data_IF_381508150941
#
_entry.id   IF_381508150941
#
_cell.length_a   1.000
_cell.length_b   1.000
_cell.length_c   1.000
_cell.angle_alpha   90.00
_cell.angle_beta   90.00
_cell.angle_gamma   90.00
#
_symmetry.space_group_name_H-M   'P 1'
#
loop_
_entity.id
_entity.type
_entity.pdbx_description
1 polymer ?
#
# COMPACT_ATOMS: atom_id res chain seq x y z
N UNK A 1 39.27 -58.86 -14.95
CA UNK A 1 40.75 -59.34 -14.58
C UNK A 1 41.49 -57.85 -15.84
N UNK A 2 42.08 -57.34 -15.07
CA UNK A 2 43.54 -56.34 -15.97
C UNK A 2 43.07 -56.17 -16.88
N UNK A 3 43.48 -54.66 -17.70
CA UNK A 3 43.80 -53.99 -16.94
C UNK A 3 43.88 -52.87 -18.95
N UNK A 4 43.97 -51.69 -17.40
CA UNK A 4 44.54 -50.14 -18.23
C UNK A 4 44.53 -49.98 -19.91
N UNK A 5 44.75 -48.85 -20.66
CA UNK A 5 45.19 -47.05 -19.79
C UNK A 5 45.58 -46.74 -20.96
N UNK A 6 45.20 -45.09 -20.52
CA UNK A 6 45.67 -44.03 -21.56
C UNK A 6 45.71 -44.06 -22.94
N UNK A 7 45.77 -43.03 -23.75
CA UNK A 7 45.77 -41.48 -22.94
C UNK A 7 45.77 -41.13 -24.53
N UNK A 8 45.70 -39.44 -24.68
CA UNK A 8 46.12 -38.99 -25.65
C UNK A 8 45.19 -38.45 -27.21
N UNK A 9 45.05 -36.59 -26.42
CA UNK A 9 44.80 -35.54 -27.41
C UNK A 9 45.73 -35.48 -29.03
N UNK A 10 45.20 -35.93 -30.12
CA UNK A 10 45.94 -34.41 -30.81
C UNK A 10 44.91 -34.01 -32.05
N UNK A 11 44.82 -33.02 -32.17
CA UNK A 11 44.45 -32.17 -33.14
C UNK A 11 44.58 -32.43 -34.15
N UNK A 12 44.10 -32.84 -35.81
CA UNK A 12 45.19 -32.41 -37.09
C UNK A 12 43.63 -32.08 -38.12
N UNK A 13 43.45 -30.38 -38.13
CA UNK A 13 42.50 -29.80 -39.15
C UNK A 13 43.36 -30.44 -40.62
N UNK A 14 43.06 -30.84 -41.37
CA UNK A 14 43.34 -30.59 -42.38
C UNK A 14 41.95 -30.93 -43.21
N UNK A 15 41.57 -29.42 -44.14
CA UNK A 15 40.47 -29.19 -44.78
C UNK A 15 41.69 -29.48 -46.40
N UNK A 16 40.13 -30.74 -46.93
CA UNK A 16 40.56 -30.82 -48.30
C UNK A 16 39.01 -30.79 -48.98
N UNK A 17 39.29 -29.90 -49.67
CA UNK A 17 37.68 -29.88 -50.56
C UNK A 17 37.41 -30.78 -51.73
N UNK A 18 36.65 -31.23 -51.60
CA UNK A 18 36.19 -32.12 -52.79
C UNK A 18 34.57 -31.60 -53.53
N UNK A 19 35.15 -31.02 -54.53
CA UNK A 19 33.65 -30.76 -55.18
C UNK A 19 33.57 -31.86 -56.01
N UNK A 20 32.14 -32.36 -55.15
CA UNK A 20 31.36 -33.10 -56.08
C UNK A 20 29.71 -32.54 -56.23
N UNK A 21 29.36 -32.45 -57.58
CA UNK A 21 28.19 -31.81 -57.92
C UNK A 21 26.98 -33.13 -57.80
N UNK A 22 26.35 -32.73 -56.68
CA UNK A 22 24.72 -33.64 -57.22
C UNK A 22 24.07 -32.30 -57.18
N UNK A 23 23.20 -32.91 -58.26
CA UNK A 23 22.29 -32.19 -59.01
C UNK A 23 20.86 -33.18 -57.89
N UNK A 24 19.96 -31.47 -57.73
CA UNK A 24 18.13 -32.00 -57.67
C UNK A 24 18.14 -32.84 -56.23
N UNK A 25 17.23 -32.21 -55.18
CA UNK A 25 16.52 -31.96 -54.52
C UNK A 25 16.05 -30.62 -53.66
N UNK A 26 15.44 -30.26 -54.19
CA UNK A 26 14.92 -29.12 -53.25
C UNK A 26 14.35 -29.83 -51.91
N UNK A 27 15.10 -29.54 -50.61
CA UNK A 27 15.07 -29.68 -49.48
C UNK A 27 15.17 -28.52 -48.77
N UNK A 28 14.11 -27.53 -48.45
CA UNK A 28 13.81 -26.21 -48.13
C UNK A 28 14.19 -26.68 -46.33
N UNK A 29 15.36 -26.83 -45.84
CA UNK A 29 15.84 -26.85 -44.40
C UNK A 29 14.72 -26.02 -43.83
N UNK A 30 13.88 -25.95 -42.81
CA UNK A 30 13.08 -25.16 -42.38
C UNK A 30 14.13 -23.86 -41.50
N UNK A 31 14.09 -22.85 -42.25
CA UNK A 31 14.45 -21.54 -41.66
C UNK A 31 14.17 -21.34 -40.15
N UNK A 32 14.65 -21.40 -39.08
CA UNK A 32 14.49 -21.31 -38.09
C UNK A 32 14.15 -19.83 -38.12
N UNK A 33 12.79 -19.57 -37.83
CA UNK A 33 12.80 -17.74 -37.88
C UNK A 33 13.08 -17.45 -36.56
N UNK A 34 13.71 -17.43 -35.83
CA UNK A 34 13.94 -16.56 -34.22
C UNK A 34 12.39 -15.22 -34.33
N UNK A 35 11.62 -15.36 -34.23
CA UNK A 35 10.83 -14.50 -33.96
C UNK A 35 10.93 -13.99 -32.41
N UNK A 36 11.95 -12.79 -31.88
CA UNK A 36 11.90 -12.38 -31.44
C UNK A 36 10.85 -11.37 -31.14
N UNK A 37 10.00 -11.94 -29.83
CA UNK A 37 8.88 -10.74 -29.62
C UNK A 37 9.10 -9.62 -29.52
N UNK A 38 8.71 -8.24 -29.60
CA UNK A 38 9.17 -7.29 -28.81
C UNK A 38 8.89 -6.90 -27.51
N UNK A 39 9.90 -6.71 -26.72
CA UNK A 39 9.63 -6.59 -25.24
C UNK A 39 8.14 -5.60 -25.11
N UNK A 40 7.11 -5.60 -24.67
CA UNK A 40 6.34 -4.37 -24.64
C UNK A 40 6.82 -3.21 -23.18
N UNK A 41 7.09 -2.15 -24.08
CA UNK A 41 7.48 -1.37 -23.17
C UNK A 41 6.83 -0.93 -22.44
N UNK A 42 7.60 -0.69 -20.78
CA UNK A 42 6.77 -0.68 -20.11
C UNK A 42 6.94 0.41 -18.68
N UNK A 43 6.41 1.16 -17.76
CA UNK A 43 5.95 2.72 -17.09
C UNK A 43 5.85 2.44 -15.98
N UNK A 44 6.60 3.26 -14.78
CA UNK A 44 6.52 2.98 -13.31
C UNK A 44 5.27 4.16 -12.96
N UNK A 45 4.57 3.64 -12.26
CA UNK A 45 3.65 3.65 -11.51
C UNK A 45 3.35 3.66 -10.41
N UNK A 46 3.00 4.64 -8.95
CA UNK A 46 2.95 4.29 -7.65
C UNK A 46 1.87 3.67 -7.22
N UNK A 47 1.25 1.93 -6.42
CA UNK A 47 0.25 2.20 -5.67
C UNK A 47 0.26 2.21 -4.50
N UNK A 48 -0.59 2.41 -3.28
CA UNK A 48 -0.34 2.60 -2.27
C UNK A 48 -0.99 1.55 -1.18
N UNK A 49 0.11 1.23 -0.99
CA UNK A 49 -0.47 -0.02 0.66
C UNK A 49 0.20 0.23 1.79
N UNK A 50 0.13 -0.98 2.65
CA UNK A 50 0.54 -0.78 4.07
C UNK A 50 1.98 -1.44 4.04
N UNK A 51 2.61 -0.71 5.32
CA UNK A 51 3.97 -1.67 5.71
C UNK A 51 3.88 -1.07 6.67
N UNK A 52 3.42 -2.23 7.64
CA UNK A 52 3.01 -2.42 9.12
C UNK A 52 1.76 -1.61 8.88
N UNK A 53 1.95 -0.58 10.27
CA UNK A 53 0.35 0.97 9.87
C UNK A 53 0.39 2.00 8.82
N UNK A 54 1.92 1.79 8.47
CA UNK A 54 2.23 2.94 7.40
C UNK A 54 1.33 2.69 6.12
N UNK A 55 0.81 3.52 5.81
CA UNK A 55 0.56 4.01 4.21
C UNK A 55 1.38 4.68 3.24
N UNK A 56 2.14 3.86 2.47
CA UNK A 56 3.14 3.73 1.57
C UNK A 56 3.17 3.66 0.05
N UNK A 57 3.84 4.79 -0.78
CA UNK A 57 3.99 4.77 -2.35
C UNK A 57 5.34 3.12 -2.59
N UNK A 58 4.69 2.33 -3.06
CA UNK A 58 5.58 1.11 -4.11
C UNK A 58 5.38 1.72 -5.07
N UNK A 59 6.36 1.32 -5.67
CA UNK A 59 6.23 1.55 -7.32
C UNK A 59 6.15 -0.02 -8.05
N UNK A 60 5.43 0.27 -8.81
CA UNK A 60 4.99 -0.75 -9.95
C UNK A 60 5.08 -0.61 -10.93
N UNK A 61 5.55 -1.81 -12.19
CA UNK A 61 5.63 -1.66 -13.64
C UNK A 61 4.23 -2.21 -14.18
N UNK A 62 3.86 -1.21 -15.17
CA UNK A 62 2.34 -1.49 -15.82
C UNK A 62 2.78 -1.48 -17.34
N UNK A 63 1.96 -2.37 -18.14
CA UNK A 63 2.20 -1.79 -20.08
C UNK A 63 2.11 -0.09 -20.12
N UNK A 64 2.71 0.28 -20.77
CA UNK A 64 2.77 1.72 -21.47
C UNK A 64 1.20 2.10 -21.75
N UNK A 65 0.67 2.85 -21.02
CA UNK A 65 -0.87 3.36 -21.66
C UNK A 65 -0.99 4.76 -21.50
N UNK A 66 -2.00 4.97 -21.82
CA UNK A 66 -2.85 6.91 -21.15
C UNK A 66 -3.51 6.74 -20.10
N UNK A 67 -4.46 5.61 -20.08
CA UNK A 67 -5.02 5.63 -19.32
C UNK A 67 -4.24 4.98 -17.81
N UNK A 68 -3.78 6.01 -17.10
CA UNK A 68 -1.97 5.62 -15.93
C UNK A 68 -2.95 5.54 -14.94
N UNK A 69 -4.74 6.29 -14.48
CA UNK A 69 -5.25 6.30 -13.68
C UNK A 69 -5.52 4.96 -13.14
N UNK A 70 -6.60 4.43 -14.60
CA UNK A 70 -6.93 2.82 -14.60
C UNK A 70 -5.78 2.15 -14.06
N UNK A 71 -4.54 2.41 -14.32
CA UNK A 71 -3.45 1.23 -14.41
C UNK A 71 -2.77 0.93 -13.11
N UNK A 72 -3.21 2.50 -12.56
CA UNK A 72 -2.35 2.67 -10.93
C UNK A 72 -3.48 1.72 -10.26
N UNK A 73 -4.33 2.16 -10.37
CA UNK A 73 -5.94 1.51 -9.67
C UNK A 73 -5.79 0.04 -10.22
N UNK A 74 -5.83 -0.70 -10.93
CA UNK A 74 -5.70 -1.43 -11.20
C UNK A 74 -4.80 -2.55 -10.64
N UNK A 75 -3.53 -1.77 -10.53
CA UNK A 75 -2.24 -2.69 -9.84
C UNK A 75 -2.56 -2.27 -8.89
N UNK A 76 -2.83 -1.74 -8.33
CA UNK A 76 -3.50 -1.67 -6.35
C UNK A 76 -4.14 -2.87 -6.48
N UNK A 77 -5.57 -2.99 -6.87
CA UNK A 77 -6.40 -4.14 -6.72
C UNK A 77 -5.32 -5.51 -7.28
N UNK A 78 -4.61 -5.18 -7.93
CA UNK A 78 -3.94 -6.72 -7.96
C UNK A 78 -3.21 -7.85 -6.78
N UNK A 79 -3.08 -6.50 -5.49
CA UNK A 79 -3.03 -7.31 -4.32
C UNK A 79 -1.16 -6.14 -4.16
N UNK A 80 -0.83 -6.73 -2.69
CA UNK A 80 0.48 -5.84 -2.31
C UNK A 80 1.64 -6.95 -2.75
N UNK A 81 2.58 -6.61 -2.89
CA UNK A 81 3.65 -7.16 -3.13
C UNK A 81 3.87 -7.63 -1.75
N UNK A 82 5.38 -8.89 -1.70
CA UNK A 82 5.68 -9.21 -0.32
C UNK A 82 6.03 -8.15 0.58
N UNK A 83 5.89 -8.49 1.80
CA UNK A 83 6.24 -7.54 2.72
C UNK A 83 5.19 -6.17 2.80
N UNK A 84 4.47 -5.90 2.06
CA UNK A 84 3.28 -5.41 2.48
C UNK A 84 2.09 -5.63 2.28
N UNK A 85 1.01 -5.53 3.05
CA UNK A 85 -0.27 -5.63 3.39
C UNK A 85 -1.58 -4.37 2.46
N UNK A 86 -2.62 -5.04 2.42
CA UNK A 86 -3.82 -4.08 1.72
C UNK A 86 -5.11 -4.52 2.61
N UNK A 87 -5.75 -3.20 2.97
CA UNK A 87 -6.85 -3.36 3.55
C UNK A 87 -8.29 -3.41 2.36
N UNK A 88 -7.44 -3.59 0.93
CA UNK A 88 -8.99 -4.21 -0.05
C UNK A 88 -9.50 -4.74 0.22
N UNK A 89 -10.53 -4.99 0.18
CA UNK A 89 -11.58 -6.37 0.40
C UNK A 89 -11.02 -7.45 -0.87
N UNK A 90 -10.96 -8.22 -0.64
CA UNK A 90 -10.74 -9.21 -1.43
C UNK A 90 -11.60 -9.60 -2.76
N UNK A 91 -11.41 -9.90 -3.67
CA UNK A 91 -12.02 -9.79 -5.05
C UNK A 91 -13.12 -7.99 -5.55
N UNK A 92 -12.67 -7.07 -5.16
CA UNK A 92 -12.91 -5.95 -5.67
C UNK A 92 -12.70 -5.71 -6.96
N UNK A 93 -13.15 -5.36 -7.99
CA UNK A 93 -12.81 -5.77 -9.07
C UNK A 93 -13.10 -4.05 -9.71
N UNK A 94 -12.90 -3.61 -10.46
CA UNK A 94 -12.98 -2.24 -11.36
C UNK A 94 -13.45 -1.82 -12.64
N UNK A 95 -14.79 -1.33 -12.72
CA UNK A 95 -15.20 -1.08 -13.83
C UNK A 95 -14.67 0.22 -14.62
N UNK A 96 -14.60 1.11 -13.88
CA UNK A 96 -14.15 2.43 -14.70
C UNK A 96 -13.64 3.21 -13.60
N UNK A 97 -12.83 4.41 -14.24
CA UNK A 97 -12.13 5.80 -13.56
C UNK A 97 -12.00 7.07 -14.34
N UNK A 98 -13.09 7.57 -14.21
CA UNK A 98 -13.34 8.82 -14.89
C UNK A 98 -12.87 10.06 -14.55
N UNK A 99 -12.06 10.92 -15.31
CA UNK A 99 -11.62 12.58 -14.08
C UNK A 99 -11.75 13.59 -15.07
N UNK A 100 -12.66 14.00 -14.07
CA UNK A 100 -13.30 15.51 -14.72
C UNK A 100 -13.44 16.85 -13.73
N UNK A 101 -12.99 17.69 -14.09
CA UNK A 101 -12.64 18.76 -13.50
C UNK A 101 -11.11 18.42 -12.25
N UNK A 102 -10.93 17.72 -12.20
CA UNK A 102 -10.01 17.10 -10.88
C UNK A 102 -10.02 16.35 -10.10
N UNK A 103 -11.54 15.62 -10.16
CA UNK A 103 -12.08 14.39 -9.55
C UNK A 103 -11.97 13.47 -10.53
N UNK A 104 -11.00 12.39 -9.34
CA UNK A 104 -11.47 10.96 -9.97
C UNK A 104 -12.60 10.38 -9.67
N UNK A 105 -13.21 9.71 -9.86
CA UNK A 105 -14.22 8.98 -10.10
C UNK A 105 -14.23 7.60 -10.20
N UNK A 106 -13.95 6.67 -9.43
CA UNK A 106 -13.78 4.96 -9.33
C UNK A 106 -15.06 4.32 -9.17
N UNK A 107 -15.38 4.08 -10.06
CA UNK A 107 -16.51 2.89 -10.18
C UNK A 107 -16.23 1.30 -9.89
N UNK A 108 -15.90 0.35 -8.45
CA UNK A 108 -15.64 -0.72 -7.88
C UNK A 108 -16.63 -1.32 -7.70
N UNK A 109 -16.70 -2.80 -7.21
CA UNK A 109 -17.66 -4.00 -7.68
C UNK A 109 -17.99 -3.80 -6.03
N UNK A 110 -19.25 -4.17 -5.70
CA UNK A 110 -19.90 -3.75 -4.45
C UNK A 110 -19.06 -4.55 -3.39
N UNK A 111 -18.34 -5.40 -3.66
CA UNK A 111 -17.29 -5.89 -2.41
C UNK A 111 -16.65 -4.68 -1.74
N UNK A 112 -16.53 -3.07 -1.94
CA UNK A 112 -15.93 -2.23 -1.90
C UNK A 112 -16.91 -1.32 -0.43
N UNK A 113 -18.39 -1.67 -0.71
CA UNK A 113 -19.35 -1.20 0.14
C UNK A 113 -19.07 -0.79 1.56
N UNK A 114 -18.10 -2.37 2.30
CA UNK A 114 -17.98 -2.02 3.69
C UNK A 114 -16.62 -1.86 3.80
N UNK A 115 -15.72 -1.38 2.72
CA UNK A 115 -14.21 -1.31 2.56
C UNK A 115 -13.68 -0.56 4.24
N UNK A 116 -13.12 -0.82 4.55
CA UNK A 116 -12.40 0.13 5.91
C UNK A 116 -11.73 1.62 5.47
N UNK A 117 -11.79 2.80 6.10
CA UNK A 117 -10.76 3.79 5.87
C UNK A 117 -9.62 3.87 5.24
N UNK A 118 -9.05 2.68 5.77
CA UNK A 118 -7.38 2.20 5.22
C UNK A 118 -7.95 1.66 4.30
N UNK A 119 -8.70 0.91 3.19
CA UNK A 119 -8.91 0.97 1.95
C UNK A 119 -9.18 1.33 1.32
N UNK A 120 -10.12 3.12 2.02
CA UNK A 120 -10.04 4.17 1.34
C UNK A 120 -9.19 5.20 0.83
N UNK A 121 -8.06 5.04 1.89
CA UNK A 121 -7.23 5.71 2.08
C UNK A 121 -5.92 5.17 0.24
N UNK A 122 -5.37 3.86 0.22
CA UNK A 122 -4.98 3.50 -0.58
C UNK A 122 -5.83 3.60 -1.70
N UNK A 123 -6.87 4.06 -2.17
CA UNK A 123 -7.28 4.26 -3.42
C UNK A 123 -7.15 5.82 -3.63
N UNK A 124 -7.46 6.56 -2.64
CA UNK A 124 -7.13 8.40 -2.54
C UNK A 124 -5.76 8.43 -2.91
N UNK A 125 -5.17 8.00 -2.19
CA UNK A 125 -3.24 8.35 -2.58
C UNK A 125 -3.13 7.67 -4.17
N UNK A 126 -3.64 6.46 -4.35
CA UNK A 126 -3.06 5.94 -5.58
C UNK A 126 -3.57 6.92 -6.63
N UNK A 127 -4.51 7.31 -6.61
CA UNK A 127 -5.34 8.35 -7.90
C UNK A 127 -4.74 9.56 -7.10
N UNK A 128 -4.59 10.04 -6.32
CA UNK A 128 -4.03 11.53 -5.99
C UNK A 128 -2.54 11.49 -6.50
N UNK A 129 -1.86 10.48 -6.89
CA UNK A 129 -0.65 10.53 -7.19
C UNK A 129 -0.61 11.25 -8.50
N UNK A 130 -1.20 11.71 -9.83
CA UNK A 130 -1.52 12.46 -10.32
C UNK A 130 -1.91 14.09 -10.42
N UNK A 131 -0.82 14.74 -10.90
CA UNK A 131 -1.16 16.10 -10.29
C UNK A 131 -2.67 17.16 -11.01
N UNK A 132 -2.99 16.07 -11.80
CA UNK A 132 -4.29 16.56 -12.65
C UNK A 132 -5.32 15.84 -11.60
N UNK A 133 -5.15 15.43 -10.35
CA UNK A 133 -6.19 14.40 -9.81
C UNK A 133 -6.11 15.46 -8.38
N UNK A 134 -6.88 16.15 -8.25
CA UNK A 134 -7.34 17.04 -6.39
C UNK A 134 -7.52 15.89 -5.28
N UNK A 135 -8.98 15.17 -5.97
CA UNK A 135 -9.59 14.76 -5.18
C UNK A 135 -10.30 13.30 -5.40
N UNK A 136 -11.22 12.48 -4.82
CA UNK A 136 -11.18 10.79 -4.96
C UNK A 136 -13.08 10.64 -4.75
N UNK A 137 -13.90 10.46 -5.60
CA UNK A 137 -14.88 9.86 -5.60
C UNK A 137 -15.02 8.15 -5.55
N UNK A 138 -16.09 7.18 -4.84
CA UNK A 138 -15.89 6.36 -5.19
C UNK A 138 -17.56 5.76 -5.04
N UNK A 139 -17.85 5.10 -6.59
CA UNK A 139 -18.68 4.41 -6.24
C UNK A 139 -18.68 2.74 -5.94
N UNK A 140 -19.77 2.48 -5.66
CA UNK A 140 -19.82 1.15 -5.45
C UNK A 140 -20.95 0.47 -6.23
N UNK A 141 -20.63 -0.32 -7.67
CA UNK A 141 -21.67 -0.59 -8.41
C UNK A 141 -22.27 0.11 -8.91
N UNK A 142 -21.60 1.48 -9.09
CA UNK A 142 -22.33 2.76 -9.91
C UNK A 142 -23.42 3.31 -8.90
N UNK A 143 -23.18 3.30 -7.91
CA UNK A 143 -23.79 4.21 -6.33
C UNK A 143 -22.72 5.01 -5.68
N UNK A 144 -22.78 5.75 -5.17
CA UNK A 144 -22.01 6.33 -4.53
C UNK A 144 -21.45 5.99 -3.55
N UNK A 145 -20.33 6.08 -2.81
CA UNK A 145 -20.38 5.12 -1.28
C UNK A 145 -19.54 6.96 -1.17
N UNK A 146 -19.87 6.71 0.35
CA UNK A 146 -19.31 8.19 1.14
C UNK A 146 -18.22 7.55 2.07
N UNK A 147 -17.19 8.53 1.97
CA UNK A 147 -15.81 8.02 2.38
C UNK A 147 -15.33 8.71 3.60
N UNK A 148 -14.60 7.99 5.07
CA UNK A 148 -14.67 8.65 6.02
C UNK A 148 -13.47 9.24 6.42
N UNK A 149 -13.90 10.33 7.03
CA UNK A 149 -13.06 11.10 7.63
C UNK A 149 -11.96 11.03 8.78
N UNK A 150 -12.17 9.67 9.46
CA UNK A 150 -11.57 9.20 10.57
C UNK A 150 -12.08 9.73 11.98
N UNK A 151 -12.90 10.35 11.84
CA UNK A 151 -13.39 11.38 13.17
C UNK A 151 -14.75 10.13 13.45
N UNK A 152 -15.08 9.04 12.59
CA UNK A 152 -16.52 8.61 11.86
C UNK A 152 -17.37 8.80 11.47
N UNK A 153 -17.25 10.38 10.79
CA UNK A 153 -18.16 10.60 10.00
C UNK A 153 -17.88 10.75 8.62
N UNK A 154 -19.27 10.39 7.71
CA UNK A 154 -18.91 10.13 5.86
C UNK A 154 -18.37 11.75 5.38
N UNK A 155 -17.68 11.80 4.50
CA UNK A 155 -17.59 13.21 3.54
C UNK A 155 -18.61 13.36 2.93
N UNK A 156 -19.29 14.54 2.99
CA UNK A 156 -20.04 15.48 2.08
C UNK A 156 -19.49 15.58 0.55
N UNK A 157 -18.09 15.26 0.39
CA UNK A 157 -17.52 15.85 -0.85
C UNK A 157 -16.32 14.86 -0.83
N UNK A 158 -15.81 14.74 -2.47
CA UNK A 158 -14.69 14.49 -2.81
C UNK A 158 -13.68 13.95 -1.72
N UNK A 159 -12.97 13.10 -1.77
CA UNK A 159 -11.98 13.25 -0.45
C UNK A 159 -10.56 13.61 -0.83
N UNK A 160 -9.74 13.64 -0.71
CA UNK A 160 -8.22 14.06 -0.94
C UNK A 160 -7.04 13.61 0.13
N UNK A 161 -5.87 13.72 -0.18
CA UNK A 161 -4.47 13.23 0.58
C UNK A 161 -5.06 13.78 2.11
N UNK A 162 -5.15 14.98 2.36
CA UNK A 162 -5.78 15.67 4.22
C UNK A 162 -6.26 14.70 4.80
N UNK A 163 -7.33 14.43 3.85
CA UNK A 163 -8.69 13.60 4.90
C UNK A 163 -7.89 12.23 5.12
N UNK A 164 -6.74 12.29 4.71
CA UNK A 164 -6.10 10.18 5.26
C UNK A 164 -4.37 10.77 6.24
N UNK A 165 -4.70 11.89 5.93
CA UNK A 165 -2.92 12.61 6.36
C UNK A 165 -2.25 11.48 7.46
N UNK A 166 -3.00 11.11 8.61
CA UNK A 166 -3.27 10.47 9.81
C UNK A 166 -2.50 8.81 10.11
N UNK A 167 -2.74 8.79 8.17
CA UNK A 167 -2.54 6.96 7.96
C UNK A 167 -0.98 7.09 7.56
N UNK A 168 -0.29 8.20 7.13
CA UNK A 168 0.94 8.24 6.73
C UNK A 168 2.58 8.97 7.60
N UNK A 169 3.34 8.21 7.66
CA UNK A 169 4.27 8.73 8.59
C UNK A 169 4.45 10.39 8.53
N UNK A 170 3.95 10.85 7.47
CA UNK A 170 4.10 12.63 7.60
C UNK A 170 3.08 12.80 8.75
N UNK A 171 2.42 12.35 9.15
CA UNK A 171 1.56 12.73 10.42
C UNK A 171 2.53 13.29 11.68
N UNK A 172 2.06 14.54 12.06
CA UNK A 172 2.22 15.01 13.13
C UNK A 172 2.23 14.12 14.65
N UNK A 173 1.23 13.61 14.60
CA UNK A 173 1.26 12.39 15.43
C UNK A 173 1.00 11.60 14.47
N UNK A 174 2.15 10.26 14.31
CA UNK A 174 1.53 8.80 13.60
C UNK A 174 1.73 7.70 14.76
N UNK A 175 0.57 6.60 14.62
CA UNK A 175 0.66 5.18 15.49
C UNK A 175 1.04 4.19 14.32
N UNK A 176 1.99 3.59 15.19
CA UNK A 176 2.74 2.55 14.44
C UNK A 176 2.14 0.95 14.92
N UNK A 177 1.44 1.14 16.55
CA UNK A 177 0.96 -0.04 16.86
C UNK A 177 0.12 0.58 18.32
N UNK A 178 -1.16 -0.12 18.12
CA UNK A 178 -1.43 -1.24 17.34
C UNK A 178 -1.94 -0.84 15.64
N UNK A 179 -1.84 -1.84 14.12
CA UNK A 179 -2.39 -0.71 13.29
C UNK A 179 -3.77 -0.77 13.53
N UNK A 180 -4.45 -0.28 12.81
CA UNK A 180 -5.74 0.46 12.64
C UNK A 180 -6.85 -1.18 12.26
N UNK A 181 -7.88 -1.61 12.96
CA UNK A 181 -8.55 -3.10 12.37
C UNK A 181 -7.87 -4.04 12.88
N UNK A 182 -6.25 -4.28 13.72
CA UNK A 182 -5.63 -5.46 13.84
C UNK A 182 -6.55 -5.81 14.69
N UNK A 183 -5.96 -7.33 14.91
CA UNK A 183 -6.18 -7.95 15.68
C UNK A 183 -5.24 -8.61 16.56
N UNK A 184 -5.01 -8.01 17.82
CA UNK A 184 -3.81 -8.33 18.83
C UNK A 184 -3.71 -8.97 20.25
N UNK A 185 -3.23 -9.34 20.78
CA UNK A 185 -2.74 -9.86 22.04
C UNK A 185 -2.90 -8.74 23.16
N UNK A 186 -3.14 -9.52 24.27
CA UNK A 186 -2.51 -8.44 25.64
C UNK A 186 -1.33 -8.83 26.20
N UNK A 187 0.02 -7.98 26.94
CA UNK A 187 -0.40 -6.54 26.80
C UNK A 187 -0.38 -6.06 25.46
N UNK A 188 -1.09 -4.99 25.05
CA UNK A 188 -0.98 -3.84 23.73
C UNK A 188 0.09 -3.18 23.76
N UNK A 189 0.89 -3.25 22.80
CA UNK A 189 1.97 -2.43 22.34
C UNK A 189 1.38 -0.97 21.72
N UNK A 190 1.47 0.08 22.39
CA UNK A 190 1.01 1.37 21.55
C UNK A 190 2.04 2.00 21.40
N UNK A 191 2.44 2.38 20.26
CA UNK A 191 3.56 3.14 20.01
C UNK A 191 3.46 3.83 18.59
N UNK A 192 4.65 4.78 18.43
CA UNK A 192 4.43 5.64 17.33
C UNK A 192 5.35 6.83 17.01
N UNK A 193 5.10 7.65 16.20
CA UNK A 193 6.16 9.08 16.05
C UNK A 193 5.40 9.90 16.56
N UNK A 194 6.36 11.40 16.98
CA UNK A 194 5.34 12.61 16.80
C UNK A 194 6.01 13.80 16.55
N UNK A 195 5.66 14.61 16.49
CA UNK A 195 6.25 16.20 16.20
C UNK A 195 5.28 17.32 16.95
N UNK A 196 5.38 16.87 18.14
CA UNK A 196 4.24 18.10 19.34
C UNK A 196 5.41 18.50 20.20
N UNK A 197 4.83 19.58 21.18
CA UNK A 197 4.92 20.80 21.85
C UNK A 197 5.36 19.79 23.08
N UNK A 198 6.49 20.26 23.53
CA UNK A 198 6.95 20.24 24.92
C UNK A 198 7.10 17.95 24.67
N UNK A 199 7.59 17.30 23.77
CA UNK A 199 7.29 16.67 23.23
C UNK A 199 5.92 15.54 24.07
N UNK A 200 5.08 16.04 24.27
CA UNK A 200 3.93 15.17 24.80
C UNK A 200 2.92 15.10 24.16
N UNK A 201 2.67 13.96 24.31
CA UNK A 201 1.58 13.27 23.56
C UNK A 201 0.34 12.90 24.56
N UNK A 202 -1.09 12.83 24.64
CA UNK A 202 -1.87 12.48 25.34
C UNK A 202 -2.55 11.20 24.75
N UNK A 203 -2.97 10.30 25.09
CA UNK A 203 -3.84 8.85 24.82
C UNK A 203 -4.49 8.27 25.29
N UNK A 204 -5.95 8.95 24.89
CA UNK A 204 -6.70 7.98 25.45
C UNK A 204 -7.46 6.90 24.83
N UNK A 205 -7.89 5.76 25.74
CA UNK A 205 -8.22 4.52 25.59
C UNK A 205 -9.86 4.10 26.10
N UNK A 206 -10.48 3.99 25.05
CA UNK A 206 -11.81 4.12 24.84
C UNK A 206 -12.63 2.70 24.39
N UNK A 207 -13.83 2.11 24.76
CA UNK A 207 -14.19 0.94 25.18
C UNK A 207 -15.55 0.93 24.75
N UNK A 208 -15.88 1.15 23.75
CA UNK A 208 -17.38 2.13 23.22
C UNK A 208 -17.72 3.20 23.27
N UNK A 209 -18.33 3.69 24.26
CA UNK A 209 -18.50 5.23 24.32
C UNK A 209 -17.84 5.25 25.83
N UNK A 210 -17.22 4.73 26.60
CA UNK A 210 -16.22 4.22 27.85
C UNK A 210 -15.32 5.16 27.18
N UNK A 211 -14.53 6.23 27.97
CA UNK A 211 -13.07 6.30 28.10
C UNK A 211 -12.65 5.60 29.20
N UNK A 212 -11.64 4.74 29.45
CA UNK A 212 -11.54 3.47 30.00
C UNK A 212 -10.32 4.44 30.66
N UNK A 213 -9.51 5.12 30.23
CA UNK A 213 -8.15 5.60 30.91
C UNK A 213 -7.85 7.05 29.89
N UNK A 214 -7.34 7.67 30.82
CA UNK A 214 -6.24 8.85 30.11
C UNK A 214 -4.59 8.20 30.43
N UNK A 215 -3.64 8.58 28.99
CA UNK A 215 -2.36 8.41 29.66
C UNK A 215 -1.86 10.13 29.06
N UNK A 216 -0.78 10.46 29.80
CA UNK A 216 0.30 10.85 29.47
C UNK A 216 1.84 10.12 28.82
N UNK A 217 1.82 10.39 27.40
CA UNK A 217 3.03 9.70 26.96
C UNK A 217 4.11 10.99 26.79
N UNK A 218 5.71 10.87 26.50
CA UNK A 218 6.84 11.53 26.19
C UNK A 218 7.32 11.03 25.26
N UNK A 219 7.43 11.55 24.21
CA UNK A 219 7.91 11.39 22.95
C UNK A 219 9.71 11.46 23.12
N UNK A 220 10.95 10.63 22.79
CA UNK A 220 11.96 11.23 22.83
C UNK A 220 12.63 12.44 22.46
N UNK A 221 11.62 13.01 21.96
CA UNK A 221 12.51 14.82 21.05
C UNK A 221 10.69 15.76 21.06
N UNK A 222 10.81 16.86 21.59
CA UNK A 222 10.16 17.65 21.04
C UNK A 222 9.74 18.48 19.76
N UNK A 223 8.77 19.29 19.50
CA UNK A 223 8.99 19.58 18.03
C UNK A 223 10.13 20.85 17.87
N UNK A 224 10.72 20.91 16.83
CA UNK A 224 10.46 20.56 15.68
C UNK A 224 10.72 19.27 15.29
N UNK A 225 11.76 18.98 16.23
CA UNK A 225 12.30 17.01 16.15
C UNK A 225 11.16 16.63 15.98
N UNK A 226 11.57 14.80 14.96
CA UNK A 226 10.11 13.84 15.59
C UNK A 226 11.18 13.48 16.47
N UNK A 227 10.14 12.80 17.45
CA UNK A 227 10.40 11.61 18.62
C UNK A 227 9.56 10.01 18.65
N UNK A 228 9.97 9.44 18.84
CA UNK A 228 9.31 8.20 18.88
C UNK A 228 8.87 8.18 20.67
N UNK A 229 7.45 7.61 20.77
CA UNK A 229 6.57 6.96 21.99
C UNK A 229 6.49 5.56 21.83
N UNK A 230 6.39 5.25 22.86
CA UNK A 230 5.89 3.22 23.18
C UNK A 230 5.59 3.34 24.76
N UNK A 231 3.88 2.47 25.04
CA UNK A 231 3.91 2.11 25.93
C UNK A 231 3.33 0.72 26.13
N UNK A 232 3.08 0.24 27.09
CA UNK A 232 2.22 -1.15 26.69
C UNK A 232 0.52 -1.20 28.32
N UNK A 233 -0.31 -1.58 27.30
CA UNK A 233 -1.33 -1.40 27.58
C UNK A 233 -2.09 -3.12 27.75
N UNK A 234 -2.24 -3.18 29.15
CA UNK A 234 -2.96 -4.00 29.58
C UNK A 234 -4.44 -4.22 29.64
N UNK A 235 -5.10 -5.17 28.65
CA UNK A 235 -6.53 -4.84 28.21
C UNK A 235 -7.26 -6.13 28.08
N UNK A 236 -8.07 -6.01 28.14
CA UNK A 236 -9.16 -7.22 28.79
C UNK A 236 -9.57 -7.46 27.49
N UNK A 237 -10.17 -9.04 26.70
CA UNK A 237 -10.71 -9.06 25.31
C UNK A 237 -11.46 -8.13 24.85
N UNK A 238 -11.81 -7.62 24.25
CA UNK A 238 -12.36 -6.97 23.40
C UNK A 238 -11.96 -5.87 22.25
N UNK A 239 -13.39 -4.48 21.90
CA UNK A 239 -12.42 -3.68 20.65
C UNK A 239 -12.29 -2.60 21.65
N UNK A 240 -11.48 -1.88 20.86
CA UNK A 240 -10.58 -0.77 21.77
C UNK A 240 -10.74 0.20 20.74
N UNK A 241 -10.88 1.68 21.33
CA UNK A 241 -10.33 2.72 20.00
C UNK A 241 -9.19 3.55 21.25
N UNK A 242 -8.00 3.67 20.80
CA UNK A 242 -7.07 4.47 21.25
C UNK A 242 -7.36 5.99 20.76
N UNK A 243 -7.04 6.92 20.69
CA UNK A 243 -7.36 8.54 20.42
C UNK A 243 -6.09 9.13 21.16
N UNK A 244 -5.31 9.69 19.87
CA UNK A 244 -3.82 10.40 20.47
C UNK A 244 -3.87 11.44 20.05
N UNK A 245 -3.36 12.81 21.23
CA UNK A 245 -3.27 14.13 20.36
C UNK A 245 -2.39 14.64 21.51
N UNK A 246 -2.16 16.03 20.62
CA UNK A 246 -1.26 16.88 21.38
C UNK A 246 -2.07 17.80 22.12
N UNK A 247 -1.95 17.89 23.71
CA UNK A 247 -3.02 18.82 24.37
C UNK A 247 -2.71 19.94 23.82
N UNK A 248 -3.19 21.17 23.58
CA UNK A 248 -2.99 22.44 23.31
C UNK A 248 -2.94 23.37 24.81
N UNK A 249 -1.76 24.22 24.95
CA UNK A 249 -1.28 24.77 25.95
C UNK A 249 -2.33 26.13 26.70
N UNK A 250 -2.80 26.64 25.56
CA UNK A 250 -3.61 27.50 25.92
C UNK A 250 -5.43 27.14 26.37
N UNK A 251 -5.64 26.02 26.04
CA UNK A 251 -6.93 25.87 26.51
C UNK A 251 -7.21 24.29 26.45
N UNK A 252 -6.20 23.03 26.22
CA UNK A 252 -6.25 21.81 26.61
C UNK A 252 -6.93 20.79 25.62
N UNK A 253 -7.78 21.72 24.37
CA UNK A 253 -8.13 21.14 23.13
C UNK A 253 -7.22 20.37 22.20
N UNK A 254 -7.81 19.48 21.74
CA UNK A 254 -7.43 17.83 21.01
C UNK A 254 -6.63 18.85 19.60
N UNK A 255 -5.29 18.88 19.73
CA UNK A 255 -4.73 19.08 18.41
C UNK A 255 -4.06 17.98 17.58
N UNK A 256 -4.03 18.24 16.62
CA UNK A 256 -2.74 17.25 15.54
C UNK A 256 -3.59 15.67 15.91
N UNK A 257 -4.79 15.55 16.37
CA UNK A 257 -5.30 14.15 17.12
C UNK A 257 -5.38 12.98 15.69
N UNK A 258 -5.07 11.48 15.87
CA UNK A 258 -5.40 10.16 15.25
C UNK A 258 -5.53 10.00 16.16
N UNK A 259 -6.62 8.37 15.69
CA UNK A 259 -6.84 7.62 16.38
C UNK A 259 -6.38 5.59 15.81
N UNK A 260 -6.00 4.64 16.77
CA UNK A 260 -6.56 3.44 16.41
C UNK A 260 -7.73 2.95 16.82
N UNK A 261 -8.15 2.02 15.86
CA UNK A 261 -9.34 1.07 16.37
C UNK A 261 -8.54 -0.13 16.24
N UNK A 262 -8.95 -1.50 17.09
CA UNK A 262 -8.51 -2.89 17.25
C UNK A 262 -8.77 -3.56 18.46
N UNK A 263 -8.85 -4.80 18.01
CA UNK A 263 -9.16 -5.72 18.71
C UNK A 263 -8.32 -6.79 19.75
N UNK A 264 -8.64 -6.91 21.13
CA UNK A 264 -7.65 -8.08 21.91
C UNK A 264 -8.26 -9.21 21.92
N UNK A 265 -7.39 -10.34 21.28
CA UNK A 265 -8.04 -11.22 21.61
C UNK A 265 -8.09 -12.05 23.16
N UNK A 266 -9.25 -13.13 23.33
CA UNK A 266 -8.84 -13.80 24.66
C UNK A 266 -7.58 -14.99 24.54
#
# INVERSE_FOLDING_TARGET
>A
MLRNLFLGLLVVAVVVGAVLLVRGRHHHGPTATTTTTPATATMPLRAYFYRGAALVPVTVRVARTSMVATAALRALLGGPPAGYTTAIPAGTTLSAVTVARGVATADLSSAIARAPRTAQAQIVYTLTQFPTVRSVAVDSAGSPLGLQDGSGTTLLRPAGRSDFADLTPAALIFVSSPARGSTVTSPVQLAGTAVVSEATVAAEVWSGPTRLRTLTLTASAGAPQRGTFSTTLTLAPGTYRVVLYEPSAENGAHLHTTSADFTVKG
#
